data_IF_428270780034
#
_entry.id   IF_428270780034
#
_cell.length_a   1.000
_cell.length_b   1.000
_cell.length_c   1.000
_cell.angle_alpha   90.00
_cell.angle_beta   90.00
_cell.angle_gamma   90.00
#
_symmetry.space_group_name_H-M   'P 1'
#
loop_
_entity.id
_entity.type
_entity.pdbx_description
1 polymer ?
#
# COMPACT_ATOMS: atom_id res chain seq x y z
N UNK A 1 16.00 10.25 22.76
CA UNK A 1 16.46 10.13 21.46
C UNK A 1 15.76 8.48 21.19
N UNK A 2 15.81 7.49 20.05
CA UNK A 2 15.66 6.41 19.54
C UNK A 2 14.40 6.18 19.21
N UNK A 3 13.76 6.88 18.46
CA UNK A 3 12.79 6.57 17.04
C UNK A 3 13.62 5.00 16.33
N UNK A 4 13.72 4.14 16.48
CA UNK A 4 14.01 3.19 15.89
C UNK A 4 12.81 2.45 15.22
N UNK A 5 12.72 3.13 14.13
CA UNK A 5 11.57 3.11 13.18
C UNK A 5 11.69 1.62 12.21
N UNK A 6 10.63 0.54 12.84
CA UNK A 6 10.66 -0.78 12.41
C UNK A 6 9.66 -0.16 11.10
N UNK A 7 10.50 -0.44 10.06
CA UNK A 7 9.91 -0.23 8.93
C UNK A 7 9.42 -1.60 8.28
N UNK A 8 8.33 -1.80 8.56
CA UNK A 8 7.39 -3.18 8.35
C UNK A 8 7.34 -3.77 6.99
N UNK A 9 7.54 -5.04 6.96
CA UNK A 9 7.91 -5.26 4.95
C UNK A 9 6.00 -5.44 4.74
N UNK A 10 6.23 -4.56 3.32
CA UNK A 10 4.71 -4.49 2.45
C UNK A 10 3.84 -5.71 2.78
N UNK A 11 4.45 -6.71 2.68
CA UNK A 11 3.39 -8.24 2.98
C UNK A 11 2.61 -8.00 4.02
N UNK A 12 3.44 -7.29 5.24
CA UNK A 12 2.61 -7.86 6.61
C UNK A 12 1.72 -6.54 6.71
N UNK A 13 1.92 -5.73 6.09
CA UNK A 13 0.78 -4.32 6.58
C UNK A 13 -0.44 -4.61 5.76
N UNK A 14 -1.23 -4.43 6.70
CA UNK A 14 -3.09 -4.34 6.15
C UNK A 14 -3.15 -3.24 5.07
N UNK A 15 -4.55 -2.94 4.96
CA UNK A 15 -4.92 -1.91 3.75
C UNK A 15 -4.58 -0.42 4.37
N UNK A 16 -5.46 -0.50 5.38
CA UNK A 16 -5.46 0.87 5.97
C UNK A 16 -3.62 1.31 6.81
N UNK A 17 -2.91 0.53 6.96
CA UNK A 17 -1.71 0.87 7.38
C UNK A 17 -0.85 1.31 5.74
N UNK A 18 -1.19 0.59 5.39
CA UNK A 18 -0.39 1.02 3.63
C UNK A 18 -0.79 2.33 2.95
N UNK A 19 -2.42 2.26 3.18
CA UNK A 19 -2.40 4.19 2.75
C UNK A 19 -2.35 4.99 3.93
N UNK A 20 -2.21 4.92 5.23
CA UNK A 20 -1.12 6.04 6.03
C UNK A 20 0.52 5.85 5.80
N UNK A 21 0.73 4.82 5.36
CA UNK A 21 1.98 4.98 4.94
C UNK A 21 2.27 5.50 3.61
N UNK A 22 1.23 5.39 2.46
CA UNK A 22 1.36 6.39 1.50
C UNK A 22 0.85 7.63 1.93
N UNK A 23 0.42 8.04 2.49
CA UNK A 23 -0.22 9.17 2.95
C UNK A 23 1.05 10.47 3.47
N UNK A 24 1.97 9.33 4.59
CA UNK A 24 3.18 10.12 4.73
C UNK A 24 4.55 9.72 3.83
N UNK A 25 4.46 9.51 2.57
CA UNK A 25 4.70 9.32 1.70
C UNK A 25 4.94 10.61 0.53
N UNK A 26 3.25 10.53 0.42
CA UNK A 26 3.23 11.99 -0.48
C UNK A 26 3.64 13.24 0.60
N UNK A 27 3.19 13.08 1.88
CA UNK A 27 3.59 14.19 2.49
C UNK A 27 5.55 14.53 2.22
N UNK A 28 6.06 13.82 2.51
CA UNK A 28 7.42 13.58 2.19
C UNK A 28 7.66 14.80 1.34
N UNK A 29 7.18 13.90 0.13
CA UNK A 29 7.80 14.26 -1.32
C UNK A 29 7.34 16.20 -1.81
N UNK A 30 6.14 16.83 -0.71
CA UNK A 30 6.27 18.07 -0.74
C UNK A 30 7.19 18.47 -0.08
N UNK A 31 7.83 18.12 0.76
CA UNK A 31 9.20 18.86 1.52
C UNK A 31 10.52 19.13 0.85
N UNK A 32 10.58 20.91 0.54
CA UNK A 32 11.75 20.98 -0.45
C UNK A 32 13.34 20.09 0.31
N UNK A 33 13.18 19.89 1.30
CA UNK A 33 14.09 19.11 1.96
C UNK A 33 14.85 17.75 1.37
N UNK A 34 14.04 16.70 0.76
CA UNK A 34 14.08 15.85 0.11
C UNK A 34 15.73 15.99 -0.54
N UNK A 35 16.55 14.91 -0.51
CA UNK A 35 17.38 14.68 -1.78
C UNK A 35 17.01 13.28 -2.65
N UNK A 36 17.92 13.92 -3.94
CA UNK A 36 17.15 12.85 -5.02
C UNK A 36 17.51 11.47 -4.52
N UNK A 37 18.60 10.60 -3.76
CA UNK A 37 18.25 9.39 -3.36
C UNK A 37 17.48 8.95 -2.62
N UNK A 38 17.09 9.87 -1.53
CA UNK A 38 15.83 10.04 -0.61
C UNK A 38 14.91 9.92 -1.49
N UNK A 39 14.08 10.48 -3.10
CA UNK A 39 13.20 10.69 -3.61
C UNK A 39 13.31 9.11 -4.38
N UNK A 40 14.00 8.71 -4.86
CA UNK A 40 13.94 7.28 -5.13
C UNK A 40 13.63 6.39 -4.57
N UNK A 41 14.31 6.49 -3.08
CA UNK A 41 13.43 5.56 -1.98
C UNK A 41 12.54 5.26 -1.89
N UNK A 42 11.97 6.80 -1.33
CA UNK A 42 10.40 6.84 -1.59
C UNK A 42 9.42 6.41 -2.54
N UNK A 43 9.81 6.86 -3.89
CA UNK A 43 9.30 6.55 -4.97
C UNK A 43 8.89 5.00 -5.08
N UNK A 44 9.95 4.16 -4.96
CA UNK A 44 10.36 2.51 -4.53
C UNK A 44 9.21 2.20 -3.77
N UNK A 45 9.59 2.57 -2.50
CA UNK A 45 8.57 2.33 -1.40
C UNK A 45 7.01 2.76 -1.51
N UNK A 46 6.68 3.48 -2.30
CA UNK A 46 5.17 4.03 -2.47
C UNK A 46 4.44 3.04 -3.60
N UNK A 47 5.68 2.84 -4.84
CA UNK A 47 5.53 1.65 -5.75
C UNK A 47 4.76 0.17 -4.90
N UNK A 48 5.86 -0.05 -4.17
CA UNK A 48 5.42 -1.56 -3.59
C UNK A 48 4.39 -1.49 -2.45
N UNK A 49 3.45 -0.58 -1.62
CA UNK A 49 2.90 -0.17 -1.31
C UNK A 49 1.82 -0.38 -2.02
N UNK A 50 1.74 0.52 -3.14
CA UNK A 50 0.57 0.43 -4.08
C UNK A 50 0.21 -0.64 -5.05
N UNK A 51 1.35 -1.93 -5.35
CA UNK A 51 1.32 -2.85 -5.46
C UNK A 51 0.76 -4.21 -5.25
N UNK A 52 1.04 -3.94 -3.41
CA UNK A 52 0.39 -4.55 -2.62
C UNK A 52 -1.21 -4.42 -2.52
N UNK A 53 -1.74 -2.70 -2.36
CA UNK A 53 -3.14 -2.65 -2.10
C UNK A 53 -3.58 -2.80 -3.21
N UNK A 54 -3.18 -3.31 -4.45
CA UNK A 54 -4.05 -3.42 -5.70
C UNK A 54 -4.32 -4.98 -5.75
N UNK A 55 -3.39 -6.08 -5.71
CA UNK A 55 -3.14 -7.36 -5.37
C UNK A 55 -4.39 -7.71 -4.32
N UNK A 56 -4.34 -6.79 -3.23
CA UNK A 56 -5.42 -6.56 -2.09
C UNK A 56 -6.81 -6.90 -2.54
N UNK A 57 -6.97 -5.80 -3.72
CA UNK A 57 -8.51 -5.21 -4.09
C UNK A 57 -8.71 -6.46 -4.97
N UNK A 58 -8.17 -6.78 -6.15
CA UNK A 58 -8.42 -8.11 -7.18
C UNK A 58 -8.56 -9.42 -6.42
N UNK A 59 -7.98 -9.61 -4.96
CA UNK A 59 -7.89 -10.89 -4.67
C UNK A 59 -9.70 -11.08 -3.93
N UNK A 60 -9.88 -9.48 -3.44
CA UNK A 60 -11.57 -9.55 -2.43
C UNK A 60 -12.55 -9.52 -4.23
N UNK A 61 -11.98 -8.83 -5.04
CA UNK A 61 -12.92 -8.72 -6.25
C UNK A 61 -13.36 -10.17 -6.57
N UNK A 62 -11.90 -10.85 -6.93
CA UNK A 62 -12.12 -12.27 -6.97
C UNK A 62 -13.17 -13.15 -5.50
N UNK A 63 -12.75 -13.02 -4.92
CA UNK A 63 -13.86 -13.72 -3.46
C UNK A 63 -15.13 -13.31 -3.51
N UNK A 64 -15.28 -11.94 -3.48
CA UNK A 64 -16.44 -11.42 -3.92
C UNK A 64 -17.28 -12.19 -5.14
N UNK A 65 -16.79 -11.89 -6.04
CA UNK A 65 -17.54 -12.69 -7.04
C UNK A 65 -17.85 -14.23 -7.53
N UNK A 66 -16.42 -15.22 -6.78
CA UNK A 66 -17.04 -16.44 -6.22
C UNK A 66 -18.32 -16.66 -5.36
N UNK A 67 -17.84 -15.65 -4.31
CA UNK A 67 -19.37 -15.62 -3.33
C UNK A 67 -20.57 -15.86 -3.95
N UNK A 68 -20.74 -14.46 -5.09
CA UNK A 68 -21.81 -14.02 -6.07
C UNK A 68 -22.39 -15.25 -6.99
N UNK A 69 -21.68 -15.55 -7.12
CA UNK A 69 -21.52 -16.93 -8.61
C UNK A 69 -22.00 -18.26 -7.55
N UNK A 70 -21.63 -18.64 -6.25
CA UNK A 70 -21.67 -19.72 -5.45
C UNK A 70 -23.04 -19.12 -4.78
N UNK A 71 -23.93 -18.47 -4.59
CA UNK A 71 -25.17 -18.19 -4.35
C UNK A 71 -26.51 -17.80 -5.30
N UNK A 72 -25.73 -18.08 -6.47
CA UNK A 72 -26.78 -18.01 -8.15
C UNK A 72 -27.06 -16.49 -8.21
N UNK A 73 -26.66 -15.43 -7.84
CA UNK A 73 -26.79 -14.01 -8.07
C UNK A 73 -25.86 -13.13 -8.67
N UNK A 74 -24.88 -13.99 -9.85
CA UNK A 74 -24.79 -13.50 -11.10
C UNK A 74 -25.30 -14.38 -11.84
N UNK A 75 -25.93 -13.16 -12.82
CA UNK A 75 -26.35 -13.68 -14.19
C UNK A 75 -25.21 -13.74 -15.12
#
# INVERSE_FOLDING_TARGET
MEKNSKITPVKDLNYDDSITELQKILGSLQDESLSIDDLTVTIKRASELLESCHQRLVSTEKEVEKIIQKLGLGD
#
